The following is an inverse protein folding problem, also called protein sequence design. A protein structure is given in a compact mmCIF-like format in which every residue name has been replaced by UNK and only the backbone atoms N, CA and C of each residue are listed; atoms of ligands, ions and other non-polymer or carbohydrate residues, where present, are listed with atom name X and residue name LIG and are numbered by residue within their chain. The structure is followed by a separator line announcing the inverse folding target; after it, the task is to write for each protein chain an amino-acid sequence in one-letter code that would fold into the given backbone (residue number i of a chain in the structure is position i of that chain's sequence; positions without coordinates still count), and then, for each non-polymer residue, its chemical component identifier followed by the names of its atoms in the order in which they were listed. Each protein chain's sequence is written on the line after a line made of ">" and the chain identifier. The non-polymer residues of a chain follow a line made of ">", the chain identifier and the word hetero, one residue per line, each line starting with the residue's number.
data_IF_318329146924
#
_entry.id   IF_318329146924
#
_cell.length_a   1.000
_cell.length_b   1.000
_cell.length_c   1.000
_cell.angle_alpha   90.00
_cell.angle_beta   90.00
_cell.angle_gamma   90.00
#
_symmetry.space_group_name_H-M   'P 1'
#
loop_
_entity.id
_entity.type
_entity.pdbx_description
1 polymer ?
#
# COMPACT_ATOMS: atom_id res chain seq x y z
N UNK A 1 18.03 29.81 11.19
CA UNK A 1 17.99 28.04 10.82
C UNK A 1 16.83 28.32 9.46
N UNK A 2 17.95 28.19 8.14
CA UNK A 2 17.01 28.39 6.98
C UNK A 2 16.04 27.39 6.52
N UNK A 3 15.49 27.49 5.00
CA UNK A 3 15.12 25.89 4.39
C UNK A 3 15.92 25.04 4.35
N UNK A 4 15.49 23.98 4.66
CA UNK A 4 16.39 22.83 4.76
C UNK A 4 17.02 22.53 3.18
N UNK A 5 18.29 22.03 2.89
CA UNK A 5 18.72 21.79 1.61
C UNK A 5 17.87 20.54 1.07
N UNK A 6 17.97 20.51 -0.54
CA UNK A 6 17.53 19.02 -1.04
C UNK A 6 18.49 18.01 -0.31
N UNK A 7 19.57 17.75 0.30
CA UNK A 7 20.47 17.04 0.88
C UNK A 7 19.99 16.69 1.64
N UNK A 8 19.29 17.97 3.05
CA UNK A 8 18.64 17.36 4.53
C UNK A 8 17.41 16.49 4.18
N UNK A 9 16.23 16.83 3.42
CA UNK A 9 15.06 16.16 2.98
C UNK A 9 15.25 15.04 2.32
N UNK A 10 16.14 14.72 1.52
CA UNK A 10 15.88 13.96 0.27
C UNK A 10 16.67 13.03 0.95
N UNK A 11 18.42 13.25 1.14
CA UNK A 11 19.57 12.05 1.38
C UNK A 11 19.68 11.46 2.80
N UNK A 12 19.87 12.65 3.45
CA UNK A 12 20.45 12.30 4.90
C UNK A 12 19.13 11.42 5.80
N UNK A 13 17.81 11.09 5.58
CA UNK A 13 17.02 9.97 6.00
C UNK A 13 17.49 8.81 6.04
N UNK A 14 17.87 8.62 4.19
CA UNK A 14 18.01 7.31 3.86
C UNK A 14 19.37 6.79 4.65
N UNK A 15 20.75 7.90 4.30
CA UNK A 15 22.03 7.63 4.67
C UNK A 15 22.21 7.06 6.56
N UNK A 16 20.93 7.74 7.22
CA UNK A 16 20.63 7.47 8.94
C UNK A 16 20.71 6.06 8.70
N UNK A 17 19.29 5.67 7.71
CA UNK A 17 18.71 4.52 8.10
C UNK A 17 19.12 3.33 7.41
N UNK A 18 19.84 3.74 6.50
CA UNK A 18 21.05 2.81 5.45
C UNK A 18 21.18 1.10 6.26
N UNK A 19 21.48 0.90 6.58
CA UNK A 19 21.76 -0.37 7.85
C UNK A 19 20.29 -1.55 7.75
N UNK A 20 19.32 -0.41 8.37
CA UNK A 20 18.12 -0.71 8.27
C UNK A 20 17.21 -0.98 7.00
N UNK A 21 17.83 -0.04 6.06
CA UNK A 21 17.06 -0.47 4.45
C UNK A 21 17.82 -1.83 3.94
N UNK A 22 19.19 -2.21 4.12
CA UNK A 22 19.98 -3.33 3.64
C UNK A 22 18.85 -4.12 4.30
N UNK A 23 18.82 -4.78 5.37
CA UNK A 23 18.19 -5.60 6.30
C UNK A 23 16.46 -5.94 5.53
N UNK A 24 15.86 -4.61 5.46
CA UNK A 24 14.79 -5.52 5.21
C UNK A 24 15.04 -5.38 3.63
N UNK A 25 15.63 -5.41 2.72
CA UNK A 25 15.98 -5.81 1.44
C UNK A 25 16.81 -7.23 1.43
N UNK A 26 17.14 -7.30 2.07
CA UNK A 26 17.46 -8.61 2.36
C UNK A 26 16.46 -9.67 2.52
N UNK A 27 15.85 -9.07 3.76
CA UNK A 27 14.67 -9.85 4.65
C UNK A 27 13.82 -10.07 3.34
N UNK A 28 13.24 -9.22 2.37
CA UNK A 28 12.22 -9.61 1.28
C UNK A 28 12.91 -10.39 0.10
N UNK A 29 14.10 -10.36 -0.36
CA UNK A 29 14.32 -11.99 -0.89
C UNK A 29 14.52 -12.89 -0.11
N UNK A 30 14.80 -13.33 1.27
CA UNK A 30 14.94 -14.58 2.26
C UNK A 30 13.11 -14.98 1.90
N UNK A 31 12.47 -13.90 2.28
CA UNK A 31 11.19 -14.07 2.64
C UNK A 31 10.54 -14.68 1.02
N UNK A 32 10.89 -14.00 0.41
CA UNK A 32 10.67 -15.14 -1.63
C UNK A 32 11.09 -16.05 -1.36
N UNK A 33 12.30 -16.43 -0.99
CA UNK A 33 12.75 -17.83 -1.41
C UNK A 33 12.17 -19.03 -0.42
N UNK A 34 11.73 -18.69 0.81
CA UNK A 34 11.04 -19.13 1.85
C UNK A 34 9.93 -19.28 1.76
N UNK A 35 9.23 -18.58 1.14
CA UNK A 35 7.86 -18.57 0.55
C UNK A 35 7.61 -19.90 -0.38
N UNK A 36 8.75 -20.14 -1.48
CA UNK A 36 8.88 -21.07 -2.09
C UNK A 36 8.73 -22.51 -1.65
N UNK A 37 9.63 -22.81 -0.23
CA UNK A 37 9.94 -23.76 0.69
C UNK A 37 8.70 -24.36 1.37
N UNK A 38 7.42 -23.00 2.17
CA UNK A 38 6.32 -23.23 2.71
C UNK A 38 5.02 -23.55 1.73
N UNK A 39 5.21 -22.51 0.84
CA UNK A 39 4.13 -23.04 -0.37
C UNK A 39 4.04 -24.48 -0.69
N UNK A 40 5.21 -24.94 -1.42
CA UNK A 40 5.25 -26.39 -1.55
C UNK A 40 5.17 -27.26 -0.73
N UNK A 41 5.06 -27.17 0.31
CA UNK A 41 4.86 -27.56 1.77
C UNK A 41 3.35 -28.12 2.06
N UNK A 42 2.63 -26.85 1.77
CA UNK A 42 0.85 -26.56 2.11
C UNK A 42 -0.15 -26.29 1.05
N UNK A 43 0.58 -25.90 -0.03
CA UNK A 43 -0.08 -26.47 -1.00
C UNK A 43 -0.18 -27.40 -1.80
N UNK A 44 -2.01 -28.43 -1.59
CA UNK A 44 -2.01 -29.52 -2.25
C UNK A 44 -1.62 -29.41 -3.50
N UNK A 45 -1.33 -30.31 -4.00
CA UNK A 45 -0.79 -30.51 -5.85
C UNK A 45 0.29 -29.23 -6.16
N UNK A 46 1.20 -28.63 -5.33
CA UNK A 46 1.91 -27.93 -5.80
C UNK A 46 2.66 -28.30 -6.85
N UNK A 47 2.88 -28.83 -7.37
CA UNK A 47 3.80 -29.78 -9.00
C UNK A 47 2.59 -29.44 -9.97
N UNK A 48 2.00 -29.46 -9.95
CA UNK A 48 0.26 -29.18 -11.23
C UNK A 48 0.29 -27.98 -11.57
N UNK A 49 0.69 -26.54 -10.54
CA UNK A 49 0.94 -25.69 -11.13
C UNK A 49 2.44 -25.27 -12.02
N UNK A 50 1.55 -24.21 -13.24
CA UNK A 50 2.82 -23.64 -14.10
C UNK A 50 4.10 -23.01 -13.22
N UNK A 51 5.39 -23.49 -14.05
CA UNK A 51 6.32 -22.59 -13.01
C UNK A 51 5.79 -20.86 -13.02
N UNK A 52 5.04 -20.34 -14.19
CA UNK A 52 4.72 -18.96 -13.94
C UNK A 52 3.38 -18.67 -12.50
N UNK A 53 3.02 -19.75 -12.74
CA UNK A 53 1.88 -19.98 -11.45
C UNK A 53 2.66 -20.10 -9.41
N UNK A 54 3.59 -20.58 -10.04
CA UNK A 54 4.65 -21.07 -8.99
C UNK A 54 5.22 -19.83 -8.29
N UNK A 55 5.42 -19.02 -9.17
CA UNK A 55 6.26 -17.57 -8.96
C UNK A 55 5.64 -16.63 -8.81
N UNK A 56 4.05 -16.88 -9.19
CA UNK A 56 3.00 -15.45 -8.46
C UNK A 56 2.30 -15.98 -7.09
N UNK A 57 2.20 -17.16 -6.94
CA UNK A 57 1.99 -17.20 -5.49
C UNK A 57 3.05 -17.37 -4.93
N UNK A 58 4.43 -17.38 -5.18
CA UNK A 58 5.83 -16.56 -4.56
C UNK A 58 5.24 -15.14 -3.43
N UNK A 59 5.38 -14.48 -4.82
CA UNK A 59 5.12 -12.71 -5.06
C UNK A 59 3.82 -12.26 -4.41
N UNK A 60 2.41 -12.83 -4.64
CA UNK A 60 1.31 -12.59 -3.49
C UNK A 60 1.98 -12.73 -2.45
N UNK A 61 2.03 -13.88 -1.71
CA UNK A 61 2.96 -14.32 -0.02
C UNK A 61 3.68 -13.42 0.18
N UNK A 62 4.60 -12.45 -0.76
CA UNK A 62 5.54 -11.86 -0.14
C UNK A 62 4.44 -10.52 0.10
N UNK A 63 3.59 -9.98 -0.64
CA UNK A 63 2.77 -9.02 -0.67
C UNK A 63 2.10 -8.88 0.35
N UNK A 64 1.08 -10.70 0.65
CA UNK A 64 0.30 -10.79 1.62
C UNK A 64 1.54 -10.51 3.45
N UNK A 65 2.50 -10.88 3.23
CA UNK A 65 3.41 -10.42 4.38
C UNK A 65 3.54 -9.22 4.75
N UNK A 66 4.08 -8.52 3.52
CA UNK A 66 4.21 -6.96 3.94
C UNK A 66 2.39 -6.10 4.25
N UNK A 67 1.23 -6.65 3.73
CA UNK A 67 0.16 -6.13 4.46
C UNK A 67 -0.05 -6.56 5.91
N UNK A 68 0.52 -7.56 6.29
CA UNK A 68 1.16 -8.06 7.94
C UNK A 68 1.91 -7.44 8.70
N UNK A 69 2.96 -6.85 8.38
CA UNK A 69 3.82 -6.02 8.29
C UNK A 69 3.37 -4.82 8.74
N UNK A 70 2.89 -4.25 7.60
CA UNK A 70 2.35 -3.16 7.37
C UNK A 70 1.16 -2.70 8.58
N UNK A 71 0.27 -4.03 8.84
CA UNK A 71 -0.66 -3.50 10.14
C UNK A 71 0.27 -2.96 11.02
N UNK A 72 1.33 -3.04 11.88
CA UNK A 72 2.08 -2.72 12.83
C UNK A 72 2.24 -0.96 12.65
N UNK A 73 2.09 -0.69 11.74
CA UNK A 73 2.28 0.72 11.23
C UNK A 73 0.51 1.52 11.37
N UNK A 74 -0.37 0.86 10.87
CA UNK A 74 -1.66 1.09 11.25
C UNK A 74 -1.74 1.16 12.81
N UNK A 75 -1.62 0.28 13.55
CA UNK A 75 -1.68 0.46 15.10
C UNK A 75 -1.03 1.61 15.85
N UNK A 76 0.43 1.66 15.57
CA UNK A 76 1.12 3.20 15.32
C UNK A 76 0.02 4.43 15.42
N UNK A 77 -0.63 4.49 14.06
CA UNK A 77 -0.90 5.59 13.37
C UNK A 77 -2.06 6.09 14.33
N UNK A 78 -2.69 4.69 14.73
CA UNK A 78 -4.01 5.06 15.67
C UNK A 78 -3.29 5.29 16.94
N UNK A 79 -2.39 4.79 17.40
CA UNK A 79 -1.98 5.35 18.99
C UNK A 79 -1.16 6.34 19.23
N UNK A 80 -1.00 6.93 18.18
CA UNK A 80 -0.30 8.51 18.08
C UNK A 80 -1.54 9.47 18.10
N UNK A 81 -2.55 9.16 17.35
CA UNK A 81 -3.92 9.54 17.05
C UNK A 81 -4.50 9.85 17.96
N UNK A 82 -4.50 8.73 19.06
CA UNK A 82 -4.93 8.58 20.46
C UNK A 82 -4.33 10.04 21.63
N UNK A 83 -3.22 9.95 21.51
CA UNK A 83 -1.90 10.40 22.47
C UNK A 83 -2.51 12.10 21.95
N UNK A 84 -2.62 12.66 20.77
CA UNK A 84 -3.13 13.63 20.58
C UNK A 84 -4.62 13.82 20.46
N UNK A 85 -5.11 13.26 21.34
CA UNK A 85 -6.63 13.80 21.50
C UNK A 85 -7.48 13.55 19.65
N UNK A 86 -7.34 12.76 18.90
CA UNK A 86 -7.51 12.90 17.51
C UNK A 86 -7.07 13.96 16.80
N UNK A 87 -6.04 14.24 17.11
CA UNK A 87 -5.67 15.54 16.33
C UNK A 87 -4.77 14.97 15.60
N UNK A 88 -4.54 15.39 14.16
CA UNK A 88 -3.49 15.55 13.40
C UNK A 88 -2.35 16.71 13.89
N UNK A 89 -1.06 16.07 13.85
CA UNK A 89 0.31 17.53 14.12
C UNK A 89 -0.19 18.20 13.06
N UNK A 90 -0.15 19.87 13.46
CA UNK A 90 0.19 21.12 12.74
C UNK A 90 1.60 20.78 11.85
N UNK A 91 2.90 20.63 13.14
CA UNK A 91 4.15 20.33 12.23
C UNK A 91 4.47 18.77 11.57
N UNK A 92 3.88 18.91 10.30
CA UNK A 92 4.04 17.84 9.16
C UNK A 92 5.59 17.24 9.39
N UNK A 93 6.57 18.49 9.27
CA UNK A 93 8.38 18.11 9.40
C UNK A 93 8.38 18.01 10.84
N UNK A 94 8.07 17.23 11.53
CA UNK A 94 8.47 17.18 13.10
C UNK A 94 8.84 15.97 12.72
N UNK A 95 9.87 15.27 12.73
CA UNK A 95 10.12 13.73 12.83
C UNK A 95 10.07 13.17 14.27
N UNK A 96 9.25 12.18 14.49
CA UNK A 96 9.01 11.58 15.84
C UNK A 96 10.26 10.77 15.68
N UNK A 97 10.96 11.41 16.97
CA UNK A 97 11.93 10.66 16.95
C UNK A 97 12.08 9.59 18.52
N UNK A 98 10.84 8.47 17.49
CA UNK A 98 10.86 7.14 18.26
C UNK A 98 11.06 6.37 17.21
N UNK A 99 12.18 5.22 17.54
CA UNK A 99 12.65 4.52 16.32
C UNK A 99 11.85 3.55 15.48
N UNK A 100 10.78 3.23 16.61
CA UNK A 100 9.84 2.27 15.61
C UNK A 100 9.12 3.12 14.83
N UNK A 101 8.93 3.99 14.19
CA UNK A 101 8.22 4.91 13.51
C UNK A 101 9.44 4.54 12.27
N UNK A 102 10.52 4.27 12.43
CA UNK A 102 11.41 4.73 11.24
C UNK A 102 11.51 3.19 10.67
N UNK A 103 10.95 2.43 11.33
CA UNK A 103 10.96 0.63 11.18
C UNK A 103 9.78 0.40 9.70
N UNK A 104 8.73 0.71 9.86
CA UNK A 104 7.54 0.72 8.85
C UNK A 104 7.47 1.19 7.89
N UNK A 105 8.12 2.83 7.78
CA UNK A 105 8.99 3.90 6.73
C UNK A 105 10.16 3.08 6.04
N UNK A 106 10.93 2.38 6.68
CA UNK A 106 12.08 2.03 5.46
C UNK A 106 11.71 0.29 5.47
N UNK A 107 10.93 -0.46 5.81
CA UNK A 107 10.35 -1.19 5.26
C UNK A 107 9.50 -1.46 4.00
N UNK A 108 8.71 -0.35 3.97
CA UNK A 108 7.81 0.09 3.15
C UNK A 108 8.57 0.26 1.25
N UNK A 109 9.58 1.19 1.99
CA UNK A 109 10.60 1.48 0.49
C UNK A 109 11.48 0.77 0.08
N UNK A 110 11.75 -0.53 1.36
CA UNK A 110 12.63 -1.60 0.83
C UNK A 110 11.40 -2.92 0.07
N UNK A 111 10.57 -2.79 1.03
CA UNK A 111 9.34 -3.69 -0.08
C UNK A 111 8.95 -3.42 -1.67
N UNK A 112 8.94 -2.14 -2.12
CA UNK A 112 8.71 -1.56 -3.44
C UNK A 112 10.61 -1.79 -4.43
N UNK A 113 11.58 -1.61 -3.43
CA UNK A 113 12.40 -1.84 -3.62
C UNK A 113 12.68 -3.75 -4.74
N UNK A 114 12.31 -4.28 -3.33
CA UNK A 114 12.53 -5.47 -3.96
C UNK A 114 11.44 -5.88 -5.18
N UNK A 115 10.15 -5.30 -4.93
CA UNK A 115 9.45 -5.53 -5.86
C UNK A 115 9.85 -4.68 -7.46
N UNK A 116 10.54 -3.91 -7.21
CA UNK A 116 10.71 -3.30 -8.89
C UNK A 116 12.24 -4.15 -9.31
N UNK A 117 12.74 -4.96 -8.30
CA UNK A 117 13.74 -5.52 -8.38
C UNK A 117 13.47 -6.82 -9.13
N UNK A 118 12.34 -7.22 -8.36
CA UNK A 118 11.71 -8.90 -9.19
C UNK A 118 10.72 -8.79 -10.30
N UNK A 119 10.06 -7.37 -10.32
CA UNK A 119 9.27 -7.11 -11.39
C UNK A 119 10.46 -7.46 -12.75
N UNK A 120 11.47 -7.24 -12.75
CA UNK A 120 12.52 -7.25 -13.99
C UNK A 120 13.09 -8.80 -14.28
N UNK A 121 13.32 -9.20 -12.83
CA UNK A 121 14.15 -10.18 -12.55
C UNK A 121 12.80 -11.40 -13.61
N UNK A 122 11.96 -11.29 -13.04
CA UNK A 122 10.52 -12.41 -13.22
C UNK A 122 10.27 -11.64 -15.13
N UNK A 123 10.63 -10.97 -15.41
CA UNK A 123 10.29 -10.75 -17.01
C UNK A 123 8.65 -9.98 -17.13
N UNK A 124 8.21 -9.30 -15.76
CA UNK A 124 6.87 -8.83 -15.89
C UNK A 124 6.95 -8.08 -17.22
N UNK A 125 4.97 -7.63 -17.44
CA UNK A 125 4.98 -6.57 -18.40
C UNK A 125 5.83 -5.29 -18.06
N UNK A 126 5.71 -4.00 -19.46
CA UNK A 126 6.16 -2.63 -18.96
C UNK A 126 4.90 -2.58 -18.01
N UNK A 127 3.73 -2.31 -18.34
CA UNK A 127 2.79 -1.70 -17.54
C UNK A 127 3.23 -2.34 -15.75
N UNK A 128 3.27 -3.33 -15.33
CA UNK A 128 3.96 -3.64 -14.12
C UNK A 128 5.39 -2.94 -14.09
N UNK A 129 6.17 -3.00 -14.41
CA UNK A 129 7.39 -2.50 -14.07
C UNK A 129 7.66 -0.62 -14.04
N UNK A 130 6.82 -0.49 -14.91
CA UNK A 130 6.50 1.10 -14.87
C UNK A 130 5.36 1.49 -13.55
N UNK A 131 4.72 0.44 -13.00
CA UNK A 131 4.25 0.44 -11.60
C UNK A 131 4.64 0.41 -10.93
N UNK A 132 5.74 -0.30 -10.51
CA UNK A 132 6.57 -0.50 -9.42
C UNK A 132 7.85 0.28 -9.12
N UNK A 133 8.24 0.95 -10.41
CA UNK A 133 9.13 2.51 -10.25
C UNK A 133 8.28 3.43 -9.69
N UNK A 134 7.12 3.83 -9.74
CA UNK A 134 6.35 5.09 -9.77
C UNK A 134 5.79 4.68 -8.40
N UNK A 135 5.52 3.58 -7.34
CA UNK A 135 4.92 3.17 -6.05
C UNK A 135 6.63 3.30 -5.66
N UNK A 136 7.66 3.07 -6.02
CA UNK A 136 8.77 3.34 -5.38
C UNK A 136 9.20 4.87 -4.97
N UNK A 137 8.96 5.35 -5.69
CA UNK A 137 9.19 6.90 -6.44
C UNK A 137 8.26 7.70 -5.72
N UNK A 138 6.88 7.16 -5.61
CA UNK A 138 5.54 7.65 -4.28
C UNK A 138 5.69 7.49 -3.14
N UNK A 139 6.47 6.62 -2.89
CA UNK A 139 6.63 6.13 -1.58
C UNK A 139 7.70 6.66 -0.69
N UNK A 140 8.60 6.93 -1.92
CA UNK A 140 10.03 7.82 -1.53
C UNK A 140 9.72 9.30 -1.35
N UNK A 141 8.57 10.02 -2.30
CA UNK A 141 8.44 11.27 -2.32
C UNK A 141 7.52 11.79 -0.90
N UNK A 142 6.69 10.72 -0.80
CA UNK A 142 5.33 10.76 0.30
C UNK A 142 6.15 10.50 1.54
N UNK A 143 7.55 9.93 1.66
CA UNK A 143 8.59 10.04 3.18
C UNK A 143 7.89 11.49 3.86
N UNK A 144 8.37 12.88 2.38
CA UNK A 144 8.46 14.04 3.53
C UNK A 144 7.39 14.75 3.02
N UNK A 145 6.85 15.64 3.39
CA UNK A 145 6.95 16.03 4.74
C UNK A 145 5.90 14.86 5.70
N UNK A 146 5.29 14.14 5.42
CA UNK A 146 4.85 13.47 5.51
C UNK A 146 4.98 12.42 6.45
N UNK A 147 5.84 12.23 6.65
CA UNK A 147 6.97 10.87 7.16
C UNK A 147 5.70 9.67 8.24
N UNK A 148 5.61 10.25 9.09
CA UNK A 148 4.99 9.41 9.85
C UNK A 148 3.41 9.59 10.76
N UNK A 149 2.62 10.56 9.94
CA UNK A 149 1.59 10.34 9.86
C UNK A 149 1.02 9.62 8.46
N UNK A 150 1.33 10.02 7.11
CA UNK A 150 0.52 9.42 6.13
C UNK A 150 1.82 8.29 5.85
N UNK A 151 2.98 7.95 5.82
CA UNK A 151 3.57 6.75 5.86
C UNK A 151 2.61 6.05 6.86
N UNK A 152 2.35 6.00 8.29
CA UNK A 152 1.70 5.65 8.91
C UNK A 152 0.53 4.66 8.39
N UNK A 153 -0.49 5.68 8.04
CA UNK A 153 -1.70 5.92 7.39
C UNK A 153 -1.90 5.40 6.38
N UNK A 154 -1.05 5.52 5.15
CA UNK A 154 -1.48 5.18 4.06
C UNK A 154 -0.46 3.86 3.90
N UNK A 155 0.70 4.04 3.88
CA UNK A 155 1.03 2.64 3.91
C UNK A 155 0.54 1.12 4.85
N UNK A 156 0.38 1.67 6.04
CA UNK A 156 0.21 1.00 6.92
C UNK A 156 -1.90 0.09 6.56
N UNK A 157 -2.40 1.45 6.61
CA UNK A 157 -3.70 0.89 6.39
C UNK A 157 -4.10 0.78 4.99
N UNK A 158 -3.02 0.81 3.71
CA UNK A 158 -3.59 0.51 2.39
C UNK A 158 -3.06 -0.96 2.29
N UNK A 159 -1.62 -0.93 2.33
CA UNK A 159 -1.29 -2.59 2.43
C UNK A 159 -1.57 -3.56 3.50
N UNK A 160 -2.42 -3.50 4.57
CA UNK A 160 -3.19 -4.19 5.32
C UNK A 160 -4.47 -4.46 4.05
N UNK A 161 -5.27 -3.68 3.77
CA UNK A 161 -5.86 -4.04 2.62
C UNK A 161 -5.59 -5.14 1.45
N UNK A 162 -4.28 -4.77 1.01
CA UNK A 162 -4.02 -5.66 -0.27
C UNK A 162 -3.63 -6.77 0.26
N UNK A 163 -3.85 -7.47 1.69
CA UNK A 163 -2.97 -8.49 2.55
C UNK A 163 -4.78 -9.70 1.93
N UNK A 164 -6.05 -8.97 1.42
CA UNK A 164 -6.60 -9.41 1.68
C UNK A 164 -7.07 -9.97 0.28
N UNK A 165 -6.56 -8.97 -0.65
CA UNK A 165 -6.92 -9.49 -2.23
C UNK A 165 -5.77 -10.35 -2.48
N UNK A 166 -4.91 -9.84 -2.17
CA UNK A 166 -3.51 -11.25 -2.73
C UNK A 166 -4.19 -12.43 -1.80
N UNK A 167 -4.13 -12.66 -0.42
CA UNK A 167 -4.79 -14.46 -0.19
C UNK A 167 -5.85 -14.58 -0.85
N UNK A 168 -6.99 -13.97 -1.29
CA UNK A 168 -8.25 -14.51 -2.06
C UNK A 168 -7.34 -14.61 -3.75
N UNK A 169 -6.40 -14.17 -4.65
CA UNK A 169 -5.89 -14.43 -6.00
C UNK A 169 -5.16 -15.67 -5.45
N UNK A 170 -4.70 -16.04 -4.25
CA UNK A 170 -3.80 -17.38 -4.07
C UNK A 170 -4.81 -18.23 -3.96
N UNK A 171 -6.06 -18.22 -3.16
CA UNK A 171 -6.97 -19.18 -3.03
C UNK A 171 -8.08 -19.46 -4.22
N UNK A 172 -8.03 -18.59 -5.21
CA UNK A 172 -8.61 -19.22 -6.26
C UNK A 172 -7.83 -19.57 -6.99
N UNK A 173 -6.33 -18.88 -7.08
CA UNK A 173 -5.36 -19.72 -8.02
C UNK A 173 -5.32 -21.53 -7.61
N UNK A 174 -5.10 -22.04 -6.12
CA UNK A 174 -5.24 -23.27 -5.71
C UNK A 174 -6.82 -23.46 -6.11
N UNK A 175 -7.87 -23.28 -6.06
CA UNK A 175 -9.24 -23.53 -6.42
C UNK A 175 -8.99 -24.06 -7.90
N UNK A 176 -9.03 -23.54 -8.56
CA UNK A 176 -8.61 -23.74 -10.07
C UNK A 176 -7.41 -24.65 -10.31
N UNK A 177 -6.72 -24.74 -9.55
CA UNK A 177 -5.92 -25.67 -9.83
C UNK A 177 -6.17 -27.24 -9.29
N UNK A 178 -7.02 -27.05 -8.38
CA UNK A 178 -7.56 -28.60 -7.70
C UNK A 178 -9.13 -28.37 -8.24
N UNK A 179 -9.48 -28.20 -9.57
CA UNK A 179 -10.75 -28.07 -10.31
C UNK A 179 -11.76 -29.85 -9.56
N UNK A 180 -10.89 -30.49 -9.87
CA UNK A 180 -10.75 -32.09 -10.23
C UNK A 180 -10.85 -32.60 -8.17
N UNK A 181 -10.71 -31.94 -7.09
CA UNK A 181 -11.09 -31.99 -6.44
C UNK A 181 -12.53 -31.59 -5.52
N UNK A 182 -13.83 -31.76 -4.81
CA UNK A 182 -14.39 -30.43 -5.43
C UNK A 182 -14.28 -30.01 -3.59
N UNK A 183 -14.07 -30.62 -2.89
CA UNK A 183 -13.78 -30.31 -1.68
C UNK A 183 -12.55 -29.30 -1.40
N UNK A 184 -11.50 -29.41 -2.14
CA UNK A 184 -10.13 -28.20 -2.19
C UNK A 184 -10.97 -27.06 -2.70
N UNK A 185 -11.04 -27.22 -3.77
CA UNK A 185 -12.34 -25.64 -4.98
C UNK A 185 -13.43 -25.36 -4.29
N UNK A 186 -13.93 -26.33 -3.47
CA UNK A 186 -15.15 -25.32 -2.72
C UNK A 186 -14.83 -24.73 -1.91
N UNK A 187 -13.48 -25.13 -0.54
CA UNK A 187 -13.17 -24.40 0.37
C UNK A 187 -12.98 -23.50 0.05
N UNK A 188 -11.69 -23.08 -0.77
CA UNK A 188 -10.64 -22.17 -1.45
C UNK A 188 -11.70 -21.49 -2.25
N UNK A 189 -12.29 -21.91 -2.89
CA UNK A 189 -13.33 -20.91 -4.18
C UNK A 189 -14.24 -20.09 -2.89
N UNK A 190 -14.97 -20.48 -1.75
CA UNK A 190 -15.82 -19.54 -0.85
C UNK A 190 -14.73 -19.11 0.59
N UNK A 191 -13.37 -19.55 0.87
CA UNK A 191 -12.95 -18.36 1.77
C UNK A 191 -12.31 -17.35 0.45
N UNK A 192 -12.05 -17.26 -0.62
CA UNK A 192 -12.00 -16.61 -1.77
C UNK A 192 -12.79 -15.37 -1.73
N UNK A 193 -14.08 -15.82 -1.55
CA UNK A 193 -14.87 -14.88 -1.82
C UNK A 193 -15.18 -13.98 -0.51
N UNK A 194 -15.12 -14.62 0.26
CA UNK A 194 -15.19 -13.77 2.07
C UNK A 194 -13.99 -12.85 1.85
N UNK A 195 -12.37 -13.30 1.81
CA UNK A 195 -11.55 -11.82 1.63
C UNK A 195 -11.57 -11.38 0.61
N UNK A 196 -12.35 -11.58 -0.73
CA UNK A 196 -12.62 -10.39 -1.45
C UNK A 196 -13.46 -9.60 -1.41
N UNK A 197 -14.78 -10.03 -0.45
CA UNK A 197 -15.51 -9.16 0.07
C UNK A 197 -15.07 -8.31 1.30
N UNK A 198 -14.30 -8.42 1.88
CA UNK A 198 -13.59 -8.08 3.39
C UNK A 198 -12.63 -7.02 2.41
N UNK A 199 -11.85 -7.27 1.16
CA UNK A 199 -11.10 -6.75 0.59
C UNK A 199 -11.93 -5.57 -0.09
N UNK A 200 -13.32 -5.34 -0.70
CA UNK A 200 -14.16 -4.59 -1.23
C UNK A 200 -14.61 -3.85 -0.36
N UNK A 201 -15.11 -4.02 1.17
CA UNK A 201 -15.45 -3.08 2.38
C UNK A 201 -14.25 -2.45 2.85
N UNK A 202 -13.12 -3.43 2.97
CA UNK A 202 -12.34 -2.26 3.47
C UNK A 202 -11.66 -1.22 2.63
N UNK A 203 -11.85 -1.40 1.37
CA UNK A 203 -10.98 -0.67 0.17
C UNK A 203 -11.75 0.55 0.21
N UNK A 204 -13.32 0.35 0.12
CA UNK A 204 -14.53 1.54 0.35
C UNK A 204 -13.60 2.12 1.90
N UNK A 205 -14.23 1.74 2.67
CA UNK A 205 -13.72 2.73 4.12
C UNK A 205 -12.72 3.18 4.14
N UNK A 206 -11.40 2.21 3.55
CA UNK A 206 -9.92 2.65 4.16
C UNK A 206 -9.59 3.69 2.87
N UNK A 207 -9.78 3.11 2.22
CA UNK A 207 -8.60 4.19 0.69
C UNK A 207 -9.96 5.04 0.41
N UNK A 208 -10.83 5.00 0.19
CA UNK A 208 -11.75 6.19 -0.19
C UNK A 208 -12.49 6.96 0.70
N UNK A 209 -13.06 6.78 1.80
CA UNK A 209 -13.32 7.35 2.81
C UNK A 209 -12.64 7.73 3.76
N UNK A 210 -11.98 7.10 4.50
CA UNK A 210 -10.60 7.55 5.36
C UNK A 210 -9.84 8.17 4.51
N UNK A 211 -9.49 7.35 3.60
CA UNK A 211 -8.06 8.12 3.23
C UNK A 211 -8.39 9.72 2.28
N UNK A 212 -9.46 9.88 1.64
CA UNK A 212 -9.89 11.23 1.06
C UNK A 212 -10.38 12.21 2.75
N UNK A 213 -10.82 12.04 3.83
CA UNK A 213 -10.57 12.66 4.88
C UNK A 213 -9.19 13.11 5.17
N UNK A 214 -7.91 12.06 5.34
CA UNK A 214 -7.10 12.29 5.43
C UNK A 214 -6.23 13.26 4.66
N UNK A 215 -6.62 12.93 3.49
CA UNK A 215 -5.58 13.41 2.00
C UNK A 215 -6.67 15.23 1.98
N UNK A 216 -7.69 15.36 2.44
CA UNK A 216 -8.34 17.15 2.53
C UNK A 216 -7.25 17.62 3.47
N UNK A 217 -7.21 17.01 5.02
CA UNK A 217 -6.24 17.51 5.80
C UNK A 217 -5.13 17.88 6.00
N UNK A 218 -4.32 16.98 5.00
CA UNK A 218 -2.93 17.08 4.66
C UNK A 218 -2.58 18.11 3.78
N UNK A 219 -3.31 18.27 3.27
CA UNK A 219 -3.71 19.58 1.76
C UNK A 219 -3.64 21.00 2.78
N UNK A 220 -4.83 20.68 3.31
CA UNK A 220 -5.16 21.78 3.92
C UNK A 220 -3.99 22.28 4.72
N UNK A 221 -3.40 21.68 5.65
CA UNK A 221 -2.34 22.08 6.74
C UNK A 221 -1.01 22.57 5.96
N UNK A 222 -0.72 21.61 4.61
CA UNK A 222 0.48 22.27 3.75
C UNK A 222 0.60 23.36 3.47
N UNK A 223 -0.80 23.47 2.60
CA UNK A 223 -1.09 25.06 1.77
C UNK A 223 -1.30 25.76 2.87
N UNK A 224 -1.85 25.87 4.18
CA UNK A 224 -1.92 26.53 5.31
C UNK A 224 -0.53 27.39 5.34
N UNK A 225 0.54 26.17 6.14
CA UNK A 225 2.08 26.10 6.26
C UNK A 225 2.87 27.31 4.64
N UNK A 226 2.80 26.72 3.89
CA UNK A 226 3.34 27.66 3.08
C UNK A 226 2.74 28.64 2.80
N UNK A 227 1.54 29.22 2.74
CA UNK A 227 1.07 30.41 2.46
C UNK A 227 1.53 31.45 3.91
N UNK A 228 1.52 30.77 5.02
CA UNK A 228 2.39 31.66 6.27
C UNK A 228 3.58 31.91 6.26
N UNK A 229 4.49 30.61 5.67
CA UNK A 229 6.04 31.01 5.59
C UNK A 229 5.77 32.31 4.26
N UNK A 230 4.97 32.07 3.58
CA UNK A 230 5.34 33.19 2.77
C UNK A 230 4.89 34.09 3.36
N UNK A 231 3.81 34.51 3.73
CA UNK A 231 3.40 35.79 4.00
C UNK A 231 4.18 36.60 5.22
N UNK A 232 4.74 35.97 5.98
CA UNK A 232 5.85 36.04 7.30
C UNK A 232 7.26 36.13 6.86
N UNK A 233 7.79 35.91 5.29
CA UNK A 233 8.78 36.02 4.92
C UNK A 233 9.22 37.37 5.11
N UNK A 234 10.81 37.58 5.91
CA UNK A 234 11.56 38.76 6.25
C UNK A 234 10.40 39.73 7.68
N UNK A 235 9.70 39.45 8.71
CA UNK A 235 9.09 39.21 9.78
C UNK A 235 10.12 38.89 10.71
N UNK A 236 9.97 40.37 11.58
CA UNK A 236 11.75 40.33 12.78
C UNK A 236 10.86 39.13 13.77
N UNK A 237 11.56 38.14 13.71
CA UNK A 237 11.65 36.70 14.84
C UNK A 237 10.39 35.60 14.49
N UNK A 238 10.17 36.05 13.24
CA UNK A 238 9.37 35.08 12.26
C UNK A 238 10.47 34.23 12.06
N UNK A 239 10.52 32.54 12.40
CA UNK A 239 11.37 31.25 12.12
C UNK A 239 10.73 30.73 10.93
N UNK A 240 11.19 30.28 9.78
CA UNK A 240 10.11 29.68 8.48
C UNK A 240 10.22 28.17 9.25
N UNK A 241 8.85 27.34 8.64
CA UNK A 241 9.27 26.03 9.12
C UNK A 241 10.79 25.79 8.42
N UNK A 242 10.82 24.39 8.68
CA UNK A 242 11.93 23.93 7.94
C UNK A 242 11.36 22.78 7.07
N UNK A 243 11.04 23.03 5.78
CA UNK A 243 10.61 22.43 4.46
C UNK A 243 11.17 22.75 3.48
N UNK A 244 11.20 22.03 2.64
CA UNK A 244 11.61 21.86 1.02
C UNK A 244 10.38 21.92 0.44
N UNK A 245 10.02 23.26 -0.40
CA UNK A 245 9.04 23.62 -1.15
C UNK A 245 8.60 22.51 -2.07
N UNK A 246 9.51 22.16 -3.13
CA UNK A 246 9.14 21.03 -3.81
C UNK A 246 9.00 19.62 -3.55
N UNK A 247 9.77 19.53 -2.10
CA UNK A 247 9.01 18.47 -1.83
C UNK A 247 7.17 18.56 -1.31
N UNK A 248 6.92 19.52 -0.39
CA UNK A 248 5.23 19.49 -0.39
C UNK A 248 4.82 19.80 -1.87
N UNK A 249 5.21 20.53 -2.29
CA UNK A 249 4.04 19.77 -3.93
C UNK A 249 4.14 19.00 -3.96
N UNK A 250 5.36 18.36 -4.28
CA UNK A 250 5.55 17.43 -5.02
C UNK A 250 4.47 15.43 -4.27
N UNK A 251 4.19 16.16 -3.05
CA UNK A 251 3.76 14.94 -2.11
C UNK A 251 2.24 15.70 -2.40
N UNK A 252 2.00 16.53 -2.34
CA UNK A 252 0.56 17.31 -2.69
C UNK A 252 -0.16 16.79 -3.46
N UNK A 253 0.75 16.87 -4.95
CA UNK A 253 0.55 16.15 -5.99
C UNK A 253 0.33 14.81 -5.72
N UNK A 254 1.35 13.73 -5.41
CA UNK A 254 1.17 12.61 -4.90
C UNK A 254 -0.31 12.23 -4.43
N UNK A 255 -0.14 13.18 -3.51
CA UNK A 255 -1.51 12.69 -2.46
C UNK A 255 -3.12 12.61 -3.49
N UNK A 256 -3.06 13.60 -4.14
CA UNK A 256 -4.34 13.85 -4.97
C UNK A 256 -4.35 12.46 -5.89
N UNK A 257 -3.18 12.43 -6.89
CA UNK A 257 -2.90 11.38 -8.22
C UNK A 257 -3.36 10.05 -7.53
N UNK A 258 -2.53 9.81 -6.14
CA UNK A 258 -3.35 8.61 -5.36
C UNK A 258 -4.80 8.23 -5.14
N UNK A 259 -5.22 9.29 -4.44
CA UNK A 259 -6.59 9.38 -4.19
C UNK A 259 -7.41 9.23 -5.60
N UNK A 260 -7.52 9.59 -6.50
CA UNK A 260 -8.02 9.62 -8.05
C UNK A 260 -7.69 8.07 -8.55
N UNK A 261 -6.24 7.52 -8.23
CA UNK A 261 -5.92 6.53 -8.33
C UNK A 261 -6.97 5.58 -7.68
N UNK A 262 -7.47 5.50 -6.33
CA UNK A 262 -8.06 4.69 -5.77
C UNK A 262 -9.58 4.72 -6.07
N UNK A 263 -10.40 6.28 -6.50
CA UNK A 263 -10.70 6.47 -7.34
C UNK A 263 -11.24 5.53 -8.58
N UNK A 264 -10.53 5.67 -9.65
CA UNK A 264 -10.35 4.95 -10.78
C UNK A 264 -10.79 3.07 -10.41
N UNK A 265 -9.81 2.74 -9.54
CA UNK A 265 -10.26 0.90 -8.67
C UNK A 265 -11.06 1.14 -8.40
N UNK A 266 -12.35 2.09 -7.57
CA UNK A 266 -13.79 2.12 -7.33
C UNK A 266 -14.80 1.79 -8.35
N UNK A 267 -14.42 2.28 -9.49
CA UNK A 267 -15.28 2.17 -10.30
C UNK A 267 -15.03 0.91 -11.03
N UNK A 268 -13.81 0.39 -11.24
CA UNK A 268 -13.73 -0.88 -11.32
C UNK A 268 -14.57 -2.08 -11.14
N UNK A 269 -14.09 -1.91 -9.45
CA UNK A 269 -14.82 -2.76 -8.43
C UNK A 269 -16.36 -2.73 -8.78
N UNK A 270 -17.20 -1.72 -8.87
CA UNK A 270 -18.19 -1.51 -8.92
C UNK A 270 -18.94 -1.85 -10.21
N UNK A 271 -18.15 -1.55 -11.54
CA UNK A 271 -18.87 -2.68 -12.82
C UNK A 271 -18.33 -3.85 -12.99
N UNK A 272 -17.47 -4.69 -11.92
CA UNK A 272 -17.42 -6.12 -12.02
C UNK A 272 -18.47 -6.70 -11.08
N UNK A 273 -18.60 -5.83 -10.06
CA UNK A 273 -19.34 -6.10 -9.09
C UNK A 273 -21.54 -5.99 -9.83
N UNK A 274 -21.86 -4.79 -10.69
CA UNK A 274 -23.09 -4.73 -11.60
C UNK A 274 -22.89 -6.24 -12.61
N UNK A 275 -21.92 -6.25 -13.43
CA UNK A 275 -21.59 -7.36 -14.12
C UNK A 275 -21.95 -8.89 -13.52
N UNK A 276 -21.71 -8.82 -12.47
CA UNK A 276 -22.23 -9.95 -11.84
C UNK A 276 -23.75 -10.19 -11.52
N UNK A 277 -24.32 -9.08 -10.51
CA UNK A 277 -25.58 -9.27 -11.04
C UNK A 277 -26.53 -8.83 -12.29
N UNK A 278 -25.85 -8.48 -13.37
CA UNK A 278 -26.54 -8.40 -14.58
C UNK A 278 -26.88 -9.91 -15.64
N UNK A 279 -25.27 -10.62 -15.12
CA UNK A 279 -25.32 -11.77 -15.71
C UNK A 279 -25.96 -12.93 -14.80
N UNK A 280 -26.42 -12.67 -13.51
CA UNK A 280 -27.46 -13.69 -12.31
C UNK A 280 -28.57 -13.32 -12.88
N UNK A 281 -28.89 -11.99 -13.43
CA UNK A 281 -30.61 -11.71 -14.18
C UNK A 281 -30.71 -12.46 -15.41
N UNK A 282 -29.64 -13.06 -16.36
CA UNK A 282 -29.71 -13.52 -17.37
C UNK A 282 -30.74 -14.91 -17.47
N UNK A 283 -29.63 -15.48 -16.04
CA UNK A 283 -29.75 -16.81 -16.34
C UNK A 283 -31.07 -17.08 -15.84
N UNK A 284 -31.98 -16.36 -14.50
CA UNK A 284 -32.94 -16.18 -14.17
C UNK A 284 -34.32 -16.40 -15.67
N UNK A 285 -34.30 -15.48 -16.27
CA UNK A 285 -34.80 -14.88 -17.24
C UNK A 285 -34.77 -16.37 -18.39
N UNK A 286 -34.03 -16.87 -18.18
CA UNK A 286 -33.96 -18.43 -19.31
C UNK A 286 -34.62 -19.46 -18.46
N UNK A 287 -34.59 -19.71 -17.23
CA UNK A 287 -35.31 -20.56 -16.56
C UNK A 287 -36.79 -20.36 -16.28
N UNK A 288 -37.00 -19.39 -15.79
CA UNK A 288 -38.88 -18.63 -16.49
C UNK A 288 -39.29 -19.22 -17.80
N UNK A 289 -38.29 -18.75 -18.35
CA UNK A 289 -39.30 -19.31 -20.39
C UNK A 289 -39.09 -20.58 -21.03
N UNK A 290 -38.63 -21.81 -19.23
CA UNK A 290 -38.72 -23.29 -19.53
C UNK A 290 -39.94 -23.73 -18.81
N UNK A 291 -40.71 -22.72 -18.09
CA UNK A 291 -41.91 -23.53 -17.48
C UNK A 291 -43.33 -22.87 -18.31
#
# INVERSE_FOLDING_TARGET
>A
MGFATAKDVWLAPMQREWPLFISFVTFWFCAQFVSGIILRRIIPGWKRFSKSDQRELKQRLCSALNGIIMFGSSVIFISNLYLLSFKLSENLYQVVDFPIFAIYRVAIVAYFTWDVVVCFIDNWSWEWKIHGICSLIGVYCLWFPFADVYAGFYTGCYEMTNFFFHISIMLRMIASSNAENPKIHLVCSRYADWFEYIFAFLFVLIRCVLSTALTYVLVKIVLRNLYEDILNQGTLGYVPRSHDELACVLSTVGLCVIQCIQYFWLLEIIKRVFKMFSASGEHNKNVTKQI
#
